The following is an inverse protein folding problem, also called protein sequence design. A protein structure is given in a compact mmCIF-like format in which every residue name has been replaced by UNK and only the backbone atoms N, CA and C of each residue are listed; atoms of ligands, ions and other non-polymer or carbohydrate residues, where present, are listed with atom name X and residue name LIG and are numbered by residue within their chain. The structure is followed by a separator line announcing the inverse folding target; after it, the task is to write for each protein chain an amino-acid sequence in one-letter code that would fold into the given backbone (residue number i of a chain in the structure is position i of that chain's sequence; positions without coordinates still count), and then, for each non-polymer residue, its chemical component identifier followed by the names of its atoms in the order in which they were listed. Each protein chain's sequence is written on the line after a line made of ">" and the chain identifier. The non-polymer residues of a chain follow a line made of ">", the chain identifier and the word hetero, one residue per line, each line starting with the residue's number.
data_IF_724338606888
#
_entry.id   IF_724338606888
#
_cell.length_a   1.000
_cell.length_b   1.000
_cell.length_c   1.000
_cell.angle_alpha   90.00
_cell.angle_beta   90.00
_cell.angle_gamma   90.00
#
_symmetry.space_group_name_H-M   'P 1'
#
loop_
_entity.id
_entity.type
_entity.pdbx_description
1 polymer ?
#
# COMPACT_ATOMS: atom_id res chain seq x y z
N UNK A 1 -2.83 -0.66 2.24
CA UNK A 1 -2.45 -0.63 1.18
C UNK A 1 -1.49 0.19 0.15
N UNK A 2 0.32 -0.46 0.61
CA UNK A 2 1.24 0.86 0.33
C UNK A 2 2.22 0.26 -0.45
N UNK A 3 2.09 0.77 -2.13
CA UNK A 3 3.14 0.34 -3.04
C UNK A 3 3.98 1.32 -3.54
N UNK A 4 5.25 1.62 -3.03
CA UNK A 4 6.10 2.53 -3.68
C UNK A 4 7.32 1.91 -4.22
N UNK A 5 8.05 2.38 -5.11
CA UNK A 5 9.07 1.86 -5.85
C UNK A 5 9.83 0.31 -5.27
N UNK A 6 9.92 0.74 -4.13
CA UNK A 6 10.78 -0.72 -3.75
C UNK A 6 9.94 -1.76 -3.56
N UNK A 7 8.50 -1.61 -3.27
CA UNK A 7 7.28 -2.63 -2.98
C UNK A 7 7.19 -3.57 -4.62
N UNK A 8 7.30 -2.44 -5.46
CA UNK A 8 6.87 -2.74 -6.68
C UNK A 8 7.99 -3.35 -7.47
N UNK A 9 9.08 -3.23 -6.87
CA UNK A 9 10.52 -3.89 -7.49
C UNK A 9 10.17 -4.64 -6.90
N UNK A 10 10.32 -5.54 -5.53
CA UNK A 10 9.70 -6.54 -5.18
C UNK A 10 9.13 -7.06 -5.38
N UNK A 11 7.75 -6.88 -5.85
CA UNK A 11 6.85 -7.79 -6.57
C UNK A 11 7.43 -8.55 -7.47
N UNK A 12 8.12 -7.65 -8.29
CA UNK A 12 8.67 -8.37 -9.73
C UNK A 12 9.44 -8.66 -10.01
N UNK A 13 10.51 -8.61 -8.69
CA UNK A 13 11.42 -9.68 -8.41
C UNK A 13 10.86 -11.26 -8.42
N UNK A 14 9.73 -11.00 -7.03
CA UNK A 14 9.32 -12.43 -6.16
C UNK A 14 8.62 -12.83 -7.66
N UNK A 15 7.91 -12.00 -8.91
CA UNK A 15 6.87 -13.00 -9.93
C UNK A 15 8.11 -13.70 -10.79
N UNK A 16 9.71 -12.22 -11.05
CA UNK A 16 10.60 -13.20 -11.93
C UNK A 16 10.93 -14.50 -11.31
N UNK A 17 11.47 -14.87 -10.10
CA UNK A 17 11.71 -15.40 -9.40
C UNK A 17 10.89 -17.79 -9.36
N UNK A 18 9.29 -16.75 -9.20
CA UNK A 18 8.29 -17.94 -9.43
C UNK A 18 8.00 -18.52 -10.79
N UNK A 19 7.92 -17.52 -12.02
CA UNK A 19 8.46 -18.08 -13.20
C UNK A 19 9.31 -19.00 -13.75
N UNK A 20 10.31 -19.16 -12.86
CA UNK A 20 11.89 -19.63 -12.91
C UNK A 20 11.34 -20.85 -12.25
N UNK A 21 10.51 -21.09 -11.34
CA UNK A 21 10.02 -22.33 -10.44
C UNK A 21 11.03 -21.94 -9.25
N UNK A 22 11.66 -20.94 -8.88
CA UNK A 22 12.33 -20.46 -7.42
C UNK A 22 11.40 -20.17 -6.63
N UNK A 23 11.61 -19.50 -5.82
CA UNK A 23 11.35 -19.11 -4.72
C UNK A 23 12.24 -17.81 -3.90
N UNK A 24 11.70 -16.59 -3.95
CA UNK A 24 12.07 -15.54 -3.76
C UNK A 24 12.93 -15.07 -2.52
N UNK A 25 14.47 -15.39 -2.35
CA UNK A 25 15.32 -15.62 -1.42
C UNK A 25 16.00 -14.47 -1.04
N UNK A 26 15.66 -13.35 0.52
CA UNK A 26 16.27 -12.74 0.28
C UNK A 26 17.05 -12.89 1.71
N UNK A 27 18.54 -12.69 1.76
CA UNK A 27 19.40 -13.15 2.46
C UNK A 27 19.95 -12.08 2.59
N UNK A 28 19.70 -10.81 2.57
CA UNK A 28 20.21 -9.18 2.58
C UNK A 28 19.22 -8.82 4.01
N UNK A 29 19.91 -8.58 5.08
CA UNK A 29 18.75 -8.34 6.15
C UNK A 29 18.47 -6.74 5.57
N UNK A 30 19.14 -6.00 4.77
CA UNK A 30 18.67 -4.44 4.65
C UNK A 30 17.90 -4.31 3.58
N UNK A 31 17.88 -5.22 2.92
CA UNK A 31 16.84 -5.68 1.98
C UNK A 31 15.13 -6.44 1.88
N UNK A 32 15.30 -6.99 3.35
CA UNK A 32 13.96 -7.48 3.72
C UNK A 32 12.84 -6.18 3.88
N UNK A 33 12.79 -5.44 4.32
CA UNK A 33 11.66 -4.57 4.58
C UNK A 33 10.78 -3.96 3.85
N UNK A 34 10.83 -4.34 2.63
CA UNK A 34 9.95 -3.98 1.56
C UNK A 34 8.73 -5.69 1.06
N UNK A 35 9.96 -6.28 1.42
CA UNK A 35 9.07 -8.05 1.44
C UNK A 35 8.42 -8.18 2.71
N UNK A 36 8.75 -8.13 3.74
CA UNK A 36 8.18 -7.88 5.17
C UNK A 36 6.74 -7.07 5.01
N UNK A 37 6.85 -5.47 4.66
CA UNK A 37 5.51 -4.88 4.71
C UNK A 37 4.56 -5.24 3.22
N UNK A 38 5.35 -6.13 2.16
CA UNK A 38 4.31 -6.74 1.56
C UNK A 38 3.51 -8.17 1.71
N UNK A 39 4.64 -8.52 2.94
CA UNK A 39 3.93 -9.71 3.85
C UNK A 39 2.92 -9.47 4.23
N UNK A 40 2.91 -8.08 5.10
CA UNK A 40 2.28 -7.19 6.65
C UNK A 40 0.83 -7.20 5.62
N UNK A 41 1.02 -6.82 4.29
CA UNK A 41 -0.23 -6.40 3.48
C UNK A 41 -0.86 -8.13 2.77
N UNK A 42 -0.31 -9.36 2.96
CA UNK A 42 -1.13 -9.78 2.36
C UNK A 42 -0.76 -10.43 1.07
N UNK A 43 0.71 -9.42 0.45
CA UNK A 43 0.91 -9.27 -0.96
C UNK A 43 2.09 -10.55 -1.13
N UNK A 44 2.58 -10.66 -0.27
CA UNK A 44 3.61 -11.79 -0.09
C UNK A 44 3.58 -12.85 1.10
N UNK A 45 4.03 -14.61 1.05
CA UNK A 45 3.90 -14.79 2.32
C UNK A 45 5.23 -15.63 2.27
N UNK A 46 5.29 -15.37 3.24
CA UNK A 46 6.80 -16.56 4.02
C UNK A 46 6.60 -18.11 3.21
N UNK A 47 7.61 -18.16 3.03
CA UNK A 47 7.72 -20.20 2.03
C UNK A 47 8.13 -20.85 2.88
N UNK A 48 8.79 -22.09 2.48
CA UNK A 48 9.54 -22.81 3.10
C UNK A 48 10.81 -22.48 4.57
N UNK A 49 11.48 -21.27 4.05
CA UNK A 49 12.34 -20.79 4.88
C UNK A 49 11.69 -19.61 5.60
N UNK A 50 12.99 -18.92 6.81
CA UNK A 50 12.58 -17.68 6.99
C UNK A 50 12.76 -16.03 6.04
N UNK A 51 13.64 -16.83 4.86
CA UNK A 51 14.29 -15.89 4.14
C UNK A 51 13.41 -16.02 2.86
N UNK A 52 12.36 -17.03 2.69
CA UNK A 52 11.85 -16.98 1.27
C UNK A 52 10.72 -16.76 1.40
N UNK A 53 10.62 -15.99 0.56
CA UNK A 53 8.76 -15.16 -0.04
C UNK A 53 8.21 -15.71 -0.77
N UNK A 54 6.88 -15.86 -1.63
CA UNK A 54 6.08 -16.09 -2.12
C UNK A 54 4.95 -15.20 -2.59
N UNK A 55 4.70 -15.18 -3.28
CA UNK A 55 3.57 -14.71 -3.65
C UNK A 55 2.21 -14.92 -3.46
N UNK A 56 1.37 -14.51 -2.77
CA UNK A 56 0.09 -14.93 -2.32
C UNK A 56 -1.05 -14.85 -3.57
N UNK A 57 -1.68 -15.15 -3.54
CA UNK A 57 -3.29 -15.16 -4.70
C UNK A 57 -3.34 -13.73 -5.00
N UNK A 58 -3.55 -12.41 -4.34
CA UNK A 58 -3.60 -11.26 -4.10
C UNK A 58 -2.35 -10.33 -4.56
N UNK A 59 -1.00 -11.06 -3.93
CA UNK A 59 0.10 -10.30 -4.95
C UNK A 59 1.22 -10.75 -6.40
N UNK A 60 0.12 -12.00 -6.33
CA UNK A 60 0.28 -12.17 -7.92
C UNK A 60 -1.00 -11.49 -8.81
N UNK A 61 -2.48 -11.02 -8.49
CA UNK A 61 -3.31 -10.07 -9.43
C UNK A 61 -2.82 -9.09 -9.12
N UNK A 62 -1.87 -8.12 -8.27
CA UNK A 62 -1.38 -7.83 -8.59
C UNK A 62 0.03 -6.97 -8.82
N UNK A 63 0.88 -7.86 -9.17
CA UNK A 63 1.87 -7.92 -10.22
C UNK A 63 1.81 -8.16 -11.48
N UNK A 64 1.13 -8.82 -11.97
CA UNK A 64 0.02 -9.45 -13.39
C UNK A 64 -0.51 -7.75 -13.88
N UNK A 65 -1.01 -7.16 -12.78
CA UNK A 65 -1.93 -5.98 -12.78
C UNK A 65 -0.97 -4.60 -13.48
N UNK A 66 0.24 -4.25 -12.30
CA UNK A 66 1.25 -3.47 -12.87
C UNK A 66 1.77 -3.80 -13.50
N UNK A 67 2.41 -5.12 -13.91
CA UNK A 67 3.22 -5.71 -15.34
C UNK A 67 2.79 -5.46 -16.83
N UNK A 68 1.22 -5.34 -16.67
CA UNK A 68 0.22 -5.04 -17.72
C UNK A 68 0.28 -3.69 -17.84
N UNK A 69 0.45 -3.05 -17.46
CA UNK A 69 0.07 -1.56 -17.02
C UNK A 69 1.08 -0.94 -17.54
N UNK A 70 2.66 -1.55 -17.43
CA UNK A 70 4.00 -1.13 -17.61
C UNK A 70 3.89 -1.61 -18.99
N UNK A 71 3.22 -2.50 -19.45
CA UNK A 71 3.44 -2.92 -20.93
C UNK A 71 2.68 -2.45 -22.20
N UNK A 72 1.15 -2.27 -21.49
CA UNK A 72 0.61 -0.86 -21.80
C UNK A 72 1.50 0.57 -22.57
N UNK A 73 2.62 1.08 -21.41
CA UNK A 73 2.68 2.49 -21.24
C UNK A 73 2.30 3.13 -20.19
N UNK A 74 0.80 2.67 -19.51
CA UNK A 74 0.37 3.34 -18.89
C UNK A 74 0.98 4.16 -17.60
N UNK A 75 1.67 3.52 -17.09
CA UNK A 75 3.17 3.94 -16.68
C UNK A 75 4.05 3.46 -16.76
N UNK A 76 5.30 4.38 -16.31
CA UNK A 76 6.68 4.22 -16.22
C UNK A 76 6.86 2.86 -15.86
N UNK A 77 8.22 1.84 -16.01
CA UNK A 77 8.92 0.94 -15.27
C UNK A 77 9.06 1.58 -13.33
N UNK A 78 9.22 0.91 -12.18
CA UNK A 78 9.55 1.14 -11.01
C UNK A 78 10.79 1.71 -10.81
N UNK A 79 11.72 1.15 -11.48
CA UNK A 79 13.03 1.37 -11.31
C UNK A 79 13.55 3.35 -11.42
N UNK A 80 12.05 3.70 -12.93
CA UNK A 80 12.53 5.20 -12.85
C UNK A 80 11.59 6.00 -12.32
N UNK A 81 10.75 5.51 -10.81
CA UNK A 81 9.91 5.98 -10.72
C UNK A 81 10.63 6.87 -9.36
N UNK A 82 10.45 7.98 -8.37
CA UNK A 82 11.07 8.91 -7.57
C UNK A 82 10.61 8.08 -6.50
N UNK A 83 11.50 7.92 -5.69
CA UNK A 83 11.92 7.25 -4.53
C UNK A 83 10.60 7.63 -3.52
N UNK A 84 9.82 8.73 -3.27
CA UNK A 84 8.65 9.46 -2.45
C UNK A 84 7.47 8.91 -3.29
N UNK A 85 7.10 8.57 -4.58
CA UNK A 85 6.11 8.45 -5.89
C UNK A 85 5.53 7.11 -5.02
N UNK A 86 4.19 7.34 -4.55
CA UNK A 86 3.24 6.09 -4.07
C UNK A 86 2.22 5.85 -5.30
N UNK A 87 2.36 4.67 -5.82
CA UNK A 87 1.72 4.58 -6.88
C UNK A 87 0.42 3.78 -6.39
N UNK A 88 -0.07 3.07 -5.18
CA UNK A 88 -0.74 2.55 -4.15
C UNK A 88 -0.46 3.55 -2.93
N UNK A 89 -1.44 3.89 -2.01
CA UNK A 89 -1.24 4.67 -0.85
C UNK A 89 -2.67 4.50 -0.34
N UNK A 90 -2.92 4.63 0.96
CA UNK A 90 -3.85 4.70 1.56
C UNK A 90 -5.01 6.33 1.06
N UNK A 91 -4.47 7.07 0.72
CA UNK A 91 -5.09 8.15 0.21
C UNK A 91 -5.21 7.92 -1.49
N UNK A 92 -4.61 7.25 -2.22
CA UNK A 92 -4.92 6.81 -3.59
C UNK A 92 -6.30 5.69 -3.07
N UNK A 93 -6.42 4.79 -2.51
CA UNK A 93 -7.55 3.24 -2.10
C UNK A 93 -8.79 4.50 -1.63
N UNK A 94 -8.33 5.58 -0.86
CA UNK A 94 -9.79 6.41 -0.51
C UNK A 94 -10.40 6.99 -1.82
N UNK A 95 -9.83 7.56 -2.49
CA UNK A 95 -10.31 8.58 -4.00
C UNK A 95 -10.78 7.63 -5.08
N UNK A 96 -10.00 5.96 -4.87
CA UNK A 96 -10.79 5.56 -6.24
C UNK A 96 -12.00 4.59 -5.47
N UNK A 97 -12.17 4.76 -4.06
CA UNK A 97 -13.40 4.08 -3.71
C UNK A 97 -14.81 5.30 -3.99
N UNK A 98 -14.06 6.58 -3.69
CA UNK A 98 -15.15 7.64 -3.82
C UNK A 98 -15.47 7.92 -5.01
N UNK A 99 -14.68 8.00 -6.41
CA UNK A 99 -14.92 7.91 -7.78
C UNK A 99 -15.94 6.44 -7.92
N UNK A 100 -15.83 5.53 -7.69
CA UNK A 100 -16.55 4.39 -7.55
C UNK A 100 -18.07 4.64 -6.58
N UNK A 101 -18.24 4.92 -6.08
CA UNK A 101 -19.08 5.70 -4.87
C UNK A 101 -19.90 6.83 -5.82
N UNK A 102 -18.81 7.55 -6.88
CA UNK A 102 -19.97 8.47 -7.51
C UNK A 102 -19.97 8.40 -8.91
N UNK A 103 -19.94 7.15 -9.29
CA UNK A 103 -20.13 6.62 -10.61
C UNK A 103 -19.29 6.26 -11.13
N UNK A 104 -18.43 6.14 -11.13
CA UNK A 104 -16.98 6.51 -11.64
C UNK A 104 -16.35 7.81 -12.02
N UNK A 105 -17.29 8.33 -11.60
CA UNK A 105 -16.86 10.18 -11.76
C UNK A 105 -15.66 10.70 -10.85
N UNK A 106 -14.48 11.06 -11.67
CA UNK A 106 -13.66 11.84 -11.32
C UNK A 106 -13.42 13.49 -10.82
N UNK A 107 -13.52 13.98 -9.41
CA UNK A 107 -13.00 15.56 -9.87
C UNK A 107 -12.09 16.08 -10.16
N UNK A 108 -11.46 17.20 -11.11
CA UNK A 108 -10.15 17.58 -12.01
C UNK A 108 -9.23 17.14 -11.05
N UNK A 109 -9.36 17.87 -9.52
CA UNK A 109 -8.25 17.23 -8.67
C UNK A 109 -7.68 15.96 -8.14
N UNK A 110 -8.73 14.91 -8.72
CA UNK A 110 -8.42 14.12 -8.34
C UNK A 110 -7.94 13.20 -9.83
N UNK A 111 -8.57 13.39 -10.58
CA UNK A 111 -8.12 12.73 -11.64
C UNK A 111 -7.19 12.52 -12.35
N UNK A 112 -6.20 14.05 -12.33
CA UNK A 112 -4.52 13.75 -12.70
C UNK A 112 -4.09 13.19 -11.59
N UNK A 113 -4.13 12.88 -10.19
CA UNK A 113 -3.68 12.14 -9.06
C UNK A 113 -3.97 10.63 -9.57
N UNK A 114 -4.83 9.80 -9.95
CA UNK A 114 -5.41 9.23 -10.38
C UNK A 114 -4.62 8.92 -11.95
N UNK A 115 -4.37 9.58 -12.74
CA UNK A 115 -4.05 9.69 -14.23
C UNK A 115 -2.75 9.24 -14.46
N UNK A 116 -2.17 9.86 -13.45
CA UNK A 116 -0.79 9.42 -13.49
C UNK A 116 -0.27 8.20 -12.38
N UNK A 117 -1.22 7.94 -12.15
CA UNK A 117 -0.33 6.08 -11.36
C UNK A 117 -1.39 5.24 -12.45
N UNK A 118 -2.13 5.60 -13.59
CA UNK A 118 -2.73 5.20 -14.59
C UNK A 118 -3.97 4.73 -14.41
N UNK A 119 -4.64 4.99 -13.11
CA UNK A 119 -5.96 4.53 -12.44
C UNK A 119 -7.18 5.29 -13.30
N UNK A 120 -6.52 6.12 -14.17
CA UNK A 120 -8.09 7.48 -14.95
C UNK A 120 -7.91 7.55 -16.31
N UNK A 121 -8.92 7.66 -17.19
CA UNK A 121 -9.02 7.69 -18.14
C UNK A 121 -10.50 9.43 -19.05
N UNK A 122 -9.88 9.68 -19.58
CA UNK A 122 -11.59 10.15 -20.24
C UNK A 122 -11.77 9.66 -21.65
N UNK A 123 -13.32 10.01 -21.34
CA UNK A 123 -14.10 9.47 -22.10
C UNK A 123 -14.92 10.45 -22.72
N UNK A 124 -15.05 10.29 -24.21
CA UNK A 124 -16.01 11.22 -24.69
C UNK A 124 -16.97 10.18 -25.03
N UNK A 125 -18.34 10.73 -24.32
CA UNK A 125 -19.85 10.31 -24.22
C UNK A 125 -20.75 11.04 -25.11
N UNK A 126 -21.68 11.02 -26.34
CA UNK A 126 -22.25 11.76 -27.13
C UNK A 126 -22.59 12.56 -26.48
N UNK A 127 -23.61 12.57 -25.27
CA UNK A 127 -24.58 13.05 -24.83
C UNK A 127 -24.26 14.19 -23.37
N UNK A 128 -23.20 13.83 -23.14
CA UNK A 128 -22.24 14.35 -21.85
C UNK A 128 -20.96 14.88 -22.44
N UNK A 129 -20.46 14.93 -23.20
CA UNK A 129 -19.07 15.56 -23.58
C UNK A 129 -18.18 14.86 -22.82
N UNK A 130 -17.09 15.28 -22.80
CA UNK A 130 -15.43 14.68 -21.92
C UNK A 130 -16.10 14.41 -20.62
N UNK A 131 -15.82 13.18 -20.34
CA UNK A 131 -15.84 12.56 -18.50
C UNK A 131 -14.37 12.20 -18.51
N UNK A 132 -14.16 12.30 -16.86
CA UNK A 132 -13.35 12.33 -16.54
C UNK A 132 -13.96 10.97 -15.39
N UNK A 133 -13.62 9.76 -15.33
CA UNK A 133 -13.67 8.74 -14.87
C UNK A 133 -12.42 7.69 -14.46
N UNK A 134 -12.16 7.13 -13.32
CA UNK A 134 -11.98 5.85 -13.27
C UNK A 134 -11.92 4.83 -14.08
N UNK A 135 -10.31 4.15 -14.62
CA UNK A 135 -10.57 3.14 -15.59
C UNK A 135 -10.59 1.47 -14.67
N UNK A 136 -10.57 0.83 -15.26
CA UNK A 136 -10.73 -0.64 -15.11
C UNK A 136 -9.48 -0.80 -14.12
N UNK A 137 -8.04 -0.83 -14.36
CA UNK A 137 -7.07 -0.74 -13.72
C UNK A 137 -7.18 -0.21 -12.19
N UNK A 138 -8.04 1.01 -11.80
CA UNK A 138 -8.08 1.23 -10.43
C UNK A 138 -9.58 0.76 -9.81
N UNK A 139 -10.46 0.08 -10.64
CA UNK A 139 -11.50 -0.93 -10.04
C UNK A 139 -10.98 -1.86 -9.74
N UNK A 140 -9.81 -2.65 -10.53
CA UNK A 140 -9.48 -3.67 -10.04
C UNK A 140 -8.54 -3.89 -9.01
N UNK A 141 -7.69 -2.84 -8.84
CA UNK A 141 -6.84 -2.12 -7.44
C UNK A 141 -7.72 -2.24 -6.35
N UNK A 142 -8.71 -2.00 -6.20
CA UNK A 142 -9.37 -1.79 -5.32
C UNK A 142 -10.08 -2.93 -4.81
N UNK A 143 -10.30 -3.53 -6.04
CA UNK A 143 -11.10 -5.23 -5.61
C UNK A 143 -9.64 -5.93 -4.98
N UNK A 144 -8.64 -6.00 -5.44
CA UNK A 144 -7.43 -6.70 -4.81
C UNK A 144 -7.36 -6.20 -3.18
N UNK A 145 -7.67 -4.93 -3.00
CA UNK A 145 -7.72 -3.84 -1.80
C UNK A 145 -8.55 -4.75 -0.78
N UNK A 146 -9.74 -4.48 -1.10
CA UNK A 146 -10.62 -5.35 -0.45
C UNK A 146 -10.60 -6.79 0.02
N UNK A 147 -9.86 -7.36 -1.32
CA UNK A 147 -9.77 -8.78 -0.85
C UNK A 147 -8.52 -9.50 -0.25
N UNK A 148 -7.96 -8.53 -0.17
CA UNK A 148 -6.36 -8.41 0.72
C UNK A 148 -7.17 -8.77 2.20
N UNK A 149 -6.24 -9.67 3.31
CA UNK A 149 -6.28 -9.48 4.65
C UNK A 149 -4.75 -9.24 4.78
N UNK A 150 -4.36 -7.91 5.35
CA UNK A 150 -3.15 -7.77 5.96
C UNK A 150 -3.18 -8.25 7.29
N UNK A 151 -2.23 -9.32 7.76
CA UNK A 151 -1.40 -9.66 9.30
C UNK A 151 -1.22 -8.40 9.98
N UNK A 152 -1.99 -8.42 11.36
CA UNK A 152 -1.21 -7.16 12.42
C UNK A 152 -0.04 -8.34 13.09
N UNK A 153 1.07 -7.37 13.36
CA UNK A 153 2.22 -7.94 14.55
C UNK A 153 2.96 -6.68 14.63
N UNK A 154 2.82 -6.60 15.97
CA UNK A 154 2.97 -5.10 17.07
C UNK A 154 4.54 -5.71 17.56
N UNK A 155 5.62 -5.20 17.15
CA UNK A 155 6.93 -5.08 17.79
C UNK A 155 6.91 -4.37 18.94
N UNK A 156 7.51 -4.79 20.14
CA UNK A 156 7.91 -3.67 20.93
C UNK A 156 8.51 -2.18 20.45
N UNK A 157 9.21 -2.26 19.97
CA UNK A 157 9.68 -0.83 18.95
C UNK A 157 8.18 -0.32 18.71
N UNK A 158 7.45 -0.73 17.66
CA UNK A 158 6.54 -0.34 17.00
C UNK A 158 4.97 0.29 18.19
N UNK A 159 4.72 -0.99 19.01
CA UNK A 159 4.39 -0.42 20.41
C UNK A 159 4.54 0.78 21.04
N UNK A 160 5.70 1.24 21.07
CA UNK A 160 6.12 2.19 21.59
C UNK A 160 6.10 3.68 20.90
N UNK A 161 6.22 3.47 19.35
CA UNK A 161 6.08 3.89 18.68
C UNK A 161 4.78 4.63 18.25
N UNK A 162 3.38 3.92 18.37
CA UNK A 162 2.35 4.06 18.28
C UNK A 162 1.78 4.18 19.55
N UNK A 163 2.55 4.23 20.97
CA UNK A 163 1.61 4.79 22.13
C UNK A 163 1.75 6.35 21.94
N UNK A 164 2.93 6.93 21.70
CA UNK A 164 3.12 7.94 21.39
C UNK A 164 2.68 9.29 20.83
N UNK A 165 2.04 8.45 19.63
CA UNK A 165 1.68 9.18 18.29
C UNK A 165 0.15 9.53 18.33
N UNK A 166 0.17 10.78 17.96
CA UNK A 166 -1.30 11.62 18.01
C UNK A 166 -2.33 11.05 17.41
N UNK A 167 -3.40 10.49 18.10
CA UNK A 167 -4.66 9.84 16.98
C UNK A 167 -5.14 10.65 15.42
N UNK A 168 -4.98 11.62 15.61
CA UNK A 168 -5.23 12.21 14.30
C UNK A 168 -6.43 12.64 14.17
N UNK A 169 -7.19 13.70 13.38
CA UNK A 169 -6.15 14.32 11.95
C UNK A 169 -5.29 14.99 12.70
N UNK A 170 -4.00 14.72 11.98
CA UNK A 170 -2.94 15.67 12.85
C UNK A 170 -2.26 15.81 11.57
N UNK A 171 -1.13 16.59 11.45
CA UNK A 171 -0.15 16.80 10.18
C UNK A 171 1.17 15.95 10.42
N UNK A 172 1.50 15.38 9.21
CA UNK A 172 2.52 14.05 9.18
C UNK A 172 3.95 14.79 10.21
N UNK A 173 3.94 15.85 10.30
CA UNK A 173 5.39 16.80 11.02
C UNK A 173 5.24 15.88 12.23
N UNK A 174 4.03 15.87 13.35
CA UNK A 174 4.07 15.41 14.58
C UNK A 174 4.00 13.78 14.14
N UNK A 175 4.43 13.16 13.56
CA UNK A 175 5.23 11.54 13.25
C UNK A 175 6.13 11.43 14.50
N UNK A 176 5.81 10.54 15.22
CA UNK A 176 7.88 9.86 15.66
C UNK A 176 8.72 10.06 14.36
N UNK A 177 9.81 10.58 14.50
CA UNK A 177 10.52 10.06 13.08
C UNK A 177 11.41 8.85 13.75
N UNK A 178 10.40 7.60 13.09
CA UNK A 178 11.61 5.99 13.43
C UNK A 178 11.08 5.59 12.12
N UNK A 179 12.21 5.26 11.64
CA UNK A 179 12.44 4.45 10.38
C UNK A 179 11.44 4.33 9.32
N UNK A 180 10.70 3.07 8.98
CA UNK A 180 9.53 2.29 7.91
C UNK A 180 8.62 2.53 9.11
N UNK A 181 8.11 2.68 10.43
CA UNK A 181 7.11 2.58 11.45
C UNK A 181 5.66 2.92 10.89
N UNK A 182 6.13 4.03 9.73
CA UNK A 182 4.74 4.42 9.13
C UNK A 182 4.52 3.77 7.77
N UNK A 183 5.06 3.33 6.78
CA UNK A 183 5.07 1.97 6.27
C UNK A 183 4.15 1.21 6.76
N UNK A 184 4.87 0.58 7.76
CA UNK A 184 4.46 -1.13 8.64
C UNK A 184 2.98 -0.54 9.00
N UNK A 185 2.82 0.13 9.75
CA UNK A 185 1.67 0.94 10.16
C UNK A 185 0.54 1.27 8.70
N UNK A 186 0.94 1.50 7.50
CA UNK A 186 0.07 1.35 6.29
C UNK A 186 -0.41 0.13 5.72
N UNK A 187 0.83 -0.72 5.67
CA UNK A 187 0.88 -2.09 5.50
C UNK A 187 -0.01 -2.90 6.37
N UNK A 188 -0.26 -2.55 7.55
CA UNK A 188 -1.10 -3.31 8.53
C UNK A 188 -2.85 -2.53 8.42
N UNK A 189 -2.82 -1.60 7.85
CA UNK A 189 -4.07 -0.75 7.64
C UNK A 189 -4.62 0.14 9.20
N UNK A 190 -3.38 0.26 9.95
CA UNK A 190 -3.28 1.13 10.74
C UNK A 190 -3.92 2.79 11.24
N UNK A 191 -3.22 3.14 10.06
CA UNK A 191 -2.83 4.52 9.50
C UNK A 191 -3.28 4.93 8.23
N UNK A 192 -3.88 6.23 8.07
CA UNK A 192 -4.44 6.55 6.70
C UNK A 192 -4.03 7.73 6.66
N UNK A 193 -4.14 8.35 5.20
CA UNK A 193 -3.45 9.31 4.94
C UNK A 193 -4.52 10.40 4.04
N UNK A 194 -5.01 11.78 4.03
CA UNK A 194 -5.54 12.72 3.45
C UNK A 194 -4.81 12.68 1.55
N UNK A 195 -5.50 12.95 0.77
CA UNK A 195 -5.91 13.49 -0.48
C UNK A 195 -5.04 13.83 -0.87
N UNK A 196 -3.81 14.31 -1.72
CA UNK A 196 -2.81 15.27 -2.70
C UNK A 196 -1.35 14.80 -2.11
N UNK A 197 -0.87 15.29 -0.96
CA UNK A 197 0.15 15.44 -0.32
C UNK A 197 0.44 14.16 0.90
N UNK A 198 -0.40 13.92 1.21
CA UNK A 198 -0.77 12.73 2.52
C UNK A 198 0.39 13.76 3.70
N UNK A 199 -0.19 14.95 3.68
CA UNK A 199 0.37 16.13 5.01
C UNK A 199 -0.20 15.84 5.79
N UNK A 200 -1.80 15.19 5.76
CA UNK A 200 -2.54 15.08 6.80
C UNK A 200 -2.25 13.43 7.35
N UNK A 201 -2.15 12.92 8.59
CA UNK A 201 -2.71 11.75 8.77
C UNK A 201 -3.82 11.16 9.61
N UNK A 202 -4.51 10.19 9.74
CA UNK A 202 -5.46 9.68 10.69
C UNK A 202 -4.96 7.96 11.41
N UNK A 203 -5.60 7.86 12.48
CA UNK A 203 -5.28 6.11 12.77
C UNK A 203 -6.59 6.09 12.65
N UNK A 204 -6.38 4.66 11.92
CA UNK A 204 -7.87 4.04 11.45
C UNK A 204 -8.70 3.14 13.06
N UNK A 205 -9.61 2.78 12.46
CA UNK A 205 -10.75 2.09 13.69
C UNK A 205 -9.36 1.37 14.65
N UNK A 206 -9.24 0.12 13.53
CA UNK A 206 -7.82 -0.91 14.20
C UNK A 206 -6.95 -0.12 14.81
N UNK A 207 -5.71 0.73 13.90
CA UNK A 207 -4.80 1.71 14.82
C UNK A 207 -5.24 2.24 16.11
N UNK A 208 -6.48 2.86 16.45
CA UNK A 208 -7.00 2.99 17.51
C UNK A 208 -7.34 2.46 18.83
N UNK A 209 -7.64 1.04 18.18
CA UNK A 209 -8.07 0.39 19.00
C UNK A 209 -6.41 -0.60 19.63
N UNK A 210 -5.60 -1.10 18.42
CA UNK A 210 -4.20 -0.75 19.08
C UNK A 210 -3.67 -0.16 19.49
N UNK A 211 -3.70 0.99 19.25
CA UNK A 211 -2.74 2.40 20.33
C UNK A 211 -3.64 2.17 21.61
N UNK A 212 -4.83 1.99 21.96
CA UNK A 212 -5.56 2.21 23.20
C UNK A 212 -4.86 0.88 24.29
N UNK A 213 -4.61 -0.52 23.22
CA UNK A 213 -3.97 -1.69 23.72
C UNK A 213 -2.65 -1.52 24.32
N UNK A 214 -2.04 -0.79 23.35
CA UNK A 214 -0.62 -0.55 23.90
C UNK A 214 -0.39 0.40 24.54
N UNK A 215 -1.40 1.17 25.06
CA UNK A 215 -1.15 2.47 26.28
C UNK A 215 -1.85 1.88 27.32
N UNK A 216 -2.21 0.54 27.56
CA UNK A 216 -3.01 0.24 28.79
C UNK A 216 -2.47 -1.39 28.93
N UNK A 217 -1.76 -2.07 28.06
CA UNK A 217 -1.36 -3.25 28.12
C UNK A 217 0.14 -2.79 29.17
N UNK A 218 0.33 -4.09 30.20
CA UNK A 218 1.51 -4.32 30.74
C UNK A 218 2.73 -3.75 29.68
N UNK A 219 3.70 -3.67 30.08
CA UNK A 219 4.90 -3.79 28.69
C UNK A 219 5.52 -4.78 28.33
N UNK A 220 5.29 -4.72 27.01
CA UNK A 220 5.36 -6.40 26.33
C UNK A 220 6.98 -6.37 26.77
N UNK A 221 7.19 -7.48 27.31
CA UNK A 221 8.73 -7.79 27.49
C UNK A 221 8.99 -8.51 25.85
N UNK A 222 10.10 -8.15 25.10
CA UNK A 222 10.47 -8.77 24.01
C UNK A 222 9.99 -10.13 23.38
N UNK A 223 8.71 -10.81 23.05
CA UNK A 223 8.02 -11.46 22.92
C UNK A 223 7.24 -11.55 21.76
N UNK A 224 7.88 -12.15 20.73
CA UNK A 224 7.25 -12.46 19.03
C UNK A 224 5.79 -13.23 19.25
N UNK A 225 4.99 -12.99 18.93
CA UNK A 225 3.92 -13.92 18.80
C UNK A 225 3.47 -14.22 17.27
#
# INVERSE_FOLDING_TARGET
>A
MLIKKEHALALLNAKSQEEKGLSCQITVKSESDPYIELELQNLLEQGNSPVEFVLTYAGRNLVYLLEEMIQKGLISHPSEWDERFRWIGSEVIAVIEASIKSGNLTGEKVFDTLKERGFAQEIHEEKKGWLKEINEYGKSVYEIYKNTKPRLEISKELAEYISTMPPGPAETKFLPVHGRNVEIMESMRLISFSVSNSDVYNLSGLGLAVQKTVQTMTPALDTVI
#
